data_IF_961669297421
#
_entry.id   IF_961669297421
#
_cell.length_a   1.000
_cell.length_b   1.000
_cell.length_c   1.000
_cell.angle_alpha   90.00
_cell.angle_beta   90.00
_cell.angle_gamma   90.00
#
_symmetry.space_group_name_H-M   'P 1'
#
loop_
_entity.id
_entity.type
_entity.pdbx_description
1 polymer ?
#
# COMPACT_ATOMS: atom_id res chain seq x y z
N UNK A 1 8.36 -28.02 7.03
CA UNK A 1 8.53 -27.81 5.44
C UNK A 1 7.21 -26.55 5.26
N UNK A 2 7.45 -24.82 5.57
CA UNK A 2 6.20 -24.33 5.46
C UNK A 2 6.21 -23.64 3.94
N UNK A 3 5.11 -23.58 3.39
CA UNK A 3 5.10 -22.97 1.99
C UNK A 3 5.30 -21.94 2.29
N UNK A 4 6.18 -21.30 1.13
CA UNK A 4 6.52 -19.15 1.00
C UNK A 4 5.22 -18.72 0.89
N UNK A 5 4.16 -18.49 1.66
CA UNK A 5 2.70 -17.97 1.61
C UNK A 5 2.71 -16.06 1.15
N UNK A 6 3.59 -15.22 0.63
CA UNK A 6 3.44 -14.29 -0.22
C UNK A 6 4.03 -13.86 -1.17
N UNK A 7 4.73 -15.05 -1.96
CA UNK A 7 5.02 -14.71 -3.47
C UNK A 7 4.27 -15.41 -3.94
N UNK A 8 2.59 -14.75 -4.62
CA UNK A 8 2.44 -15.59 -5.74
C UNK A 8 3.21 -15.93 -7.23
N UNK A 9 3.60 -17.20 -6.97
CA UNK A 9 3.81 -17.25 -8.50
C UNK A 9 2.49 -18.22 -8.77
N UNK A 10 1.84 -17.24 -9.49
CA UNK A 10 0.93 -18.18 -10.42
C UNK A 10 1.03 -19.17 -10.61
N UNK A 11 0.38 -20.64 -10.19
CA UNK A 11 0.48 -21.29 -11.41
C UNK A 11 -0.32 -20.97 -12.27
N UNK A 12 0.32 -22.27 -13.43
CA UNK A 12 -0.36 -21.78 -14.76
C UNK A 12 -1.92 -21.85 -14.75
N UNK A 13 -2.84 -22.27 -13.70
CA UNK A 13 -3.85 -22.35 -13.81
C UNK A 13 -4.44 -20.68 -13.41
N UNK A 14 -3.77 -19.81 -13.13
CA UNK A 14 -4.03 -18.22 -12.85
C UNK A 14 -3.64 -17.45 -13.71
N UNK A 15 -2.96 -17.87 -14.79
CA UNK A 15 -2.10 -17.28 -16.44
C UNK A 15 -3.68 -16.73 -17.22
N UNK A 16 -3.30 -15.28 -16.88
CA UNK A 16 -4.66 -14.24 -17.78
C UNK A 16 -5.97 -14.46 -16.94
N UNK A 17 -5.65 -14.20 -15.52
CA UNK A 17 -6.86 -14.37 -14.82
C UNK A 17 -6.72 -13.21 -13.24
N UNK A 18 -5.17 -12.74 -13.68
CA UNK A 18 -4.64 -12.21 -12.67
C UNK A 18 -5.45 -10.65 -12.59
N UNK A 19 -5.32 -9.90 -11.40
CA UNK A 19 -6.04 -8.19 -11.54
C UNK A 19 -5.21 -6.86 -12.51
N UNK A 20 -3.52 -7.81 -13.27
CA UNK A 20 -2.97 -6.69 -13.91
C UNK A 20 -3.92 -7.38 -15.63
N UNK A 21 -4.07 -8.65 -15.69
CA UNK A 21 -4.72 -9.66 -17.01
C UNK A 21 -6.18 -8.83 -17.29
N UNK A 22 -6.73 -9.15 -15.86
CA UNK A 22 -8.36 -8.19 -16.25
C UNK A 22 -8.44 -6.91 -16.30
N UNK A 23 -7.09 -6.19 -15.42
CA UNK A 23 -7.25 -4.75 -16.10
C UNK A 23 -7.01 -4.38 -17.34
N UNK A 24 -6.30 -4.94 -18.04
CA UNK A 24 -5.86 -4.71 -19.54
C UNK A 24 -7.01 -5.52 -20.52
N UNK A 25 -7.98 -6.46 -20.12
CA UNK A 25 -9.02 -6.55 -20.71
C UNK A 25 -10.23 -5.54 -20.52
N UNK A 26 -10.17 -4.97 -19.75
CA UNK A 26 -11.48 -3.72 -19.60
C UNK A 26 -10.81 -2.77 -19.91
N UNK A 27 -9.64 -2.43 -20.42
CA UNK A 27 -9.00 -1.02 -20.60
C UNK A 27 -9.56 -0.41 -21.80
N UNK A 28 -10.00 -1.00 -22.72
CA UNK A 28 -10.82 -0.21 -24.14
C UNK A 28 -12.22 0.51 -24.06
N UNK A 29 -12.96 -0.60 -23.01
CA UNK A 29 -14.41 -0.44 -22.16
C UNK A 29 -13.91 0.94 -21.38
N UNK A 30 -13.06 0.92 -20.48
CA UNK A 30 -12.40 2.11 -19.66
C UNK A 30 -11.90 3.44 -20.35
N UNK A 31 -11.38 3.22 -21.44
CA UNK A 31 -10.76 4.43 -22.23
C UNK A 31 -12.56 4.92 -22.58
N UNK A 32 -13.01 4.12 -23.87
CA UNK A 32 -14.52 4.69 -24.24
C UNK A 32 -15.48 6.00 -23.05
N UNK A 33 -15.46 5.16 -21.80
CA UNK A 33 -16.59 5.51 -20.79
C UNK A 33 -15.60 6.92 -19.80
N UNK A 34 -14.75 7.44 -20.55
CA UNK A 34 -13.70 8.72 -20.09
C UNK A 34 -14.40 9.98 -19.67
N UNK A 35 -15.21 10.89 -18.99
CA UNK A 35 -14.54 10.70 -18.08
C UNK A 35 -14.87 10.06 -16.83
N UNK A 36 -15.95 9.34 -16.97
CA UNK A 36 -16.84 8.54 -15.45
C UNK A 36 -16.00 7.76 -14.56
N UNK A 37 -15.09 6.86 -15.72
CA UNK A 37 -14.26 5.30 -15.95
C UNK A 37 -13.07 5.88 -15.23
N UNK A 38 -12.75 7.01 -14.72
CA UNK A 38 -11.62 7.47 -14.25
C UNK A 38 -11.26 6.85 -13.12
N UNK A 39 -12.24 7.04 -11.89
CA UNK A 39 -12.63 6.64 -10.47
C UNK A 39 -12.25 4.85 -10.69
N UNK A 40 -11.72 4.09 -12.05
CA UNK A 40 -11.66 2.51 -11.21
C UNK A 40 -10.28 2.46 -11.19
N UNK A 41 -10.05 1.54 -9.92
CA UNK A 41 -8.64 0.17 -9.80
C UNK A 41 -7.69 -0.12 -11.14
N UNK A 42 -8.72 -0.19 -12.05
CA UNK A 42 -8.05 -0.82 -13.21
C UNK A 42 -6.56 0.22 -13.61
N UNK A 43 -7.06 1.41 -13.83
CA UNK A 43 -5.70 2.68 -14.40
C UNK A 43 -4.68 2.95 -13.62
N UNK A 44 -4.92 2.18 -12.19
CA UNK A 44 -3.97 2.12 -10.98
C UNK A 44 -3.01 0.52 -11.49
N UNK A 45 -3.63 -0.66 -11.67
CA UNK A 45 -3.04 -1.58 -11.88
C UNK A 45 -2.20 -1.81 -13.19
N UNK A 46 -3.33 -0.94 -14.31
CA UNK A 46 -2.33 -0.97 -15.62
C UNK A 46 -1.03 -0.36 -15.69
N UNK A 47 -1.01 0.87 -15.00
CA UNK A 47 0.06 1.79 -14.66
C UNK A 47 1.04 0.59 -14.44
N UNK A 48 0.98 0.24 -12.50
CA UNK A 48 1.64 -0.46 -12.40
C UNK A 48 2.83 -1.56 -12.94
N UNK A 49 1.43 -2.60 -13.82
CA UNK A 49 2.19 -3.66 -15.06
C UNK A 49 2.38 -3.42 -15.75
N UNK A 50 2.62 -2.08 -16.56
CA UNK A 50 3.27 -1.67 -17.36
C UNK A 50 5.02 -1.27 -17.26
N UNK A 51 4.78 -0.58 -16.06
CA UNK A 51 6.31 -0.27 -15.14
C UNK A 51 7.04 -1.48 -14.75
N UNK A 52 5.98 -2.64 -14.36
CA UNK A 52 6.96 -3.60 -13.86
C UNK A 52 7.24 -4.46 -14.94
N UNK A 53 6.16 -4.99 -15.37
CA UNK A 53 6.89 -5.88 -17.06
C UNK A 53 7.77 -5.18 -17.98
N UNK A 54 8.00 -4.11 -18.38
CA UNK A 54 9.02 -3.58 -19.05
C UNK A 54 10.16 -3.47 -18.18
N UNK A 55 9.90 -3.00 -16.64
CA UNK A 55 11.53 -3.50 -15.85
C UNK A 55 11.84 -4.39 -15.53
N UNK A 56 11.15 -5.69 -15.42
CA UNK A 56 11.41 -7.41 -15.15
C UNK A 56 12.01 -7.51 -16.53
N UNK A 57 11.13 -7.38 -17.77
CA UNK A 57 11.60 -7.75 -19.39
C UNK A 57 13.19 -6.98 -19.43
N UNK A 58 13.39 -5.99 -18.87
CA UNK A 58 15.19 -5.27 -18.85
C UNK A 58 15.66 -5.74 -18.26
N UNK A 59 15.43 -6.05 -16.96
CA UNK A 59 16.39 -6.77 -15.66
C UNK A 59 17.00 -7.96 -16.47
N UNK A 60 15.75 -9.30 -17.05
CA UNK A 60 16.66 -10.20 -17.52
C UNK A 60 17.82 -10.07 -18.84
N UNK A 61 17.58 -8.76 -19.64
CA UNK A 61 18.94 -8.74 -20.19
C UNK A 61 20.49 -8.26 -19.42
N UNK A 62 20.52 -8.55 -17.98
CA UNK A 62 21.60 -8.26 -17.55
C UNK A 62 22.73 -9.25 -17.61
N UNK A 63 23.89 -8.81 -18.17
CA UNK A 63 24.77 -9.92 -18.43
C UNK A 63 25.97 -9.75 -17.98
N UNK A 64 26.58 -10.86 -16.78
CA UNK A 64 27.78 -10.84 -16.66
C UNK A 64 28.91 -11.30 -17.21
N UNK A 65 29.85 -10.00 -17.27
CA UNK A 65 31.14 -10.28 -18.52
C UNK A 65 32.48 -10.34 -16.99
N UNK A 66 33.11 -11.83 -17.31
CA UNK A 66 34.60 -11.36 -16.69
C UNK A 66 35.48 -10.59 -17.49
N UNK A 67 36.55 -9.84 -16.63
CA UNK A 67 37.00 -8.77 -17.08
C UNK A 67 38.55 -8.98 -16.44
N UNK A 68 39.78 -8.67 -17.01
CA UNK A 68 40.77 -8.41 -15.97
C UNK A 68 40.87 -7.77 -14.94
N UNK A 69 39.77 -7.23 -14.24
CA UNK A 69 39.52 -6.19 -13.46
C UNK A 69 39.00 -7.00 -12.41
N UNK A 70 37.89 -8.25 -12.76
CA UNK A 70 37.21 -8.57 -12.22
C UNK A 70 35.37 -8.64 -12.79
N UNK A 71 34.30 -9.11 -11.83
CA UNK A 71 33.10 -8.92 -12.84
C UNK A 71 32.74 -8.03 -13.09
N UNK A 72 32.34 -7.45 -14.48
CA UNK A 72 31.58 -6.28 -14.68
C UNK A 72 29.96 -7.03 -14.93
N UNK A 73 29.08 -5.87 -14.91
CA UNK A 73 28.09 -5.98 -15.47
C UNK A 73 27.37 -5.43 -16.56
N UNK A 74 26.57 -5.64 -17.43
CA UNK A 74 26.37 -4.59 -19.10
C UNK A 74 24.60 -5.10 -18.97
N UNK A 75 23.74 -4.23 -19.29
CA UNK A 75 22.37 -3.95 -19.27
C UNK A 75 21.95 -2.83 -19.82
N UNK A 76 20.74 -2.79 -19.96
CA UNK A 76 19.71 -1.43 -19.78
C UNK A 76 19.85 -0.77 -18.63
N UNK A 77 19.59 0.82 -18.61
CA UNK A 77 19.64 1.50 -17.67
C UNK A 77 17.94 1.77 -16.70
N UNK A 78 18.19 2.28 -15.74
CA UNK A 78 16.49 2.70 -15.11
C UNK A 78 15.62 1.55 -15.11
N UNK A 79 16.04 0.89 -14.74
CA UNK A 79 15.56 -0.90 -14.17
C UNK A 79 14.91 -0.32 -12.93
N UNK A 80 15.80 -0.07 -11.86
CA UNK A 80 15.45 0.07 -10.58
C UNK A 80 14.37 1.02 -10.59
N UNK A 81 14.27 2.22 -11.01
CA UNK A 81 13.46 2.74 -11.56
C UNK A 81 12.21 2.52 -11.97
N UNK A 82 12.37 1.56 -13.08
CA UNK A 82 10.78 1.31 -13.25
C UNK A 82 10.10 0.19 -12.03
N UNK A 83 11.07 -0.70 -11.76
CA UNK A 83 10.50 -1.43 -10.42
C UNK A 83 9.52 -0.99 -9.87
N UNK A 84 10.94 0.14 -9.09
CA UNK A 84 10.28 0.82 -7.96
C UNK A 84 8.93 2.00 -8.22
N UNK A 85 8.93 2.23 -9.14
CA UNK A 85 7.79 3.00 -9.53
C UNK A 85 6.55 2.17 -10.06
N UNK A 86 6.33 1.12 -10.37
CA UNK A 86 5.62 -0.11 -10.45
C UNK A 86 5.30 -0.32 -8.42
N UNK A 87 6.33 -0.93 -8.07
CA UNK A 87 5.45 -0.93 -6.47
C UNK A 87 4.79 0.09 -5.37
N UNK A 88 5.35 1.17 -6.04
CA UNK A 88 5.17 2.95 -5.44
C UNK A 88 3.39 2.99 -5.75
N UNK A 89 3.51 2.47 -7.25
CA UNK A 89 2.14 3.16 -7.74
C UNK A 89 0.97 2.19 -7.04
N UNK A 90 1.36 0.59 -7.14
CA UNK A 90 0.51 -0.41 -6.13
C UNK A 90 1.51 -1.86 -6.00
N UNK A 91 2.09 -1.97 -4.49
CA UNK A 91 2.91 -3.07 -4.20
C UNK A 91 1.89 -4.18 -4.29
N UNK A 92 0.93 -4.80 -4.88
CA UNK A 92 0.00 -5.70 -5.24
C UNK A 92 0.43 -6.38 -6.86
N UNK A 93 1.30 -5.26 -7.10
CA UNK A 93 1.84 -5.69 -8.92
C UNK A 93 2.69 -6.77 -8.71
N UNK A 94 3.64 -6.91 -7.01
CA UNK A 94 4.71 -7.38 -7.03
C UNK A 94 4.63 -9.07 -7.45
N UNK A 95 5.37 -9.89 -8.32
CA UNK A 95 5.46 -10.98 -8.47
C UNK A 95 7.06 -11.76 -8.74
N UNK A 96 7.25 -12.38 -7.85
CA UNK A 96 8.26 -13.37 -8.81
C UNK A 96 8.48 -14.31 -10.33
N UNK A 97 8.48 -14.13 -11.38
CA UNK A 97 8.30 -14.58 -12.21
C UNK A 97 9.71 -15.89 -12.69
N UNK A 98 10.73 -16.10 -11.86
CA UNK A 98 11.56 -16.85 -11.61
C UNK A 98 12.27 -16.54 -10.89
N UNK A 99 12.98 -18.23 -10.30
CA UNK A 99 13.52 -18.15 -8.89
C UNK A 99 14.80 -17.42 -8.57
N UNK A 100 15.38 -16.79 -9.88
CA UNK A 100 16.74 -15.77 -9.95
C UNK A 100 16.42 -14.50 -10.27
N UNK A 101 15.26 -14.05 -9.53
CA UNK A 101 14.93 -12.70 -10.12
C UNK A 101 15.68 -11.77 -8.84
N UNK A 102 15.78 -12.51 -7.75
CA UNK A 102 16.54 -11.44 -6.51
C UNK A 102 17.83 -11.60 -7.12
N UNK A 103 18.26 -12.63 -7.60
CA UNK A 103 19.42 -12.37 -8.24
C UNK A 103 19.83 -11.53 -9.46
N UNK A 104 18.87 -11.25 -10.32
CA UNK A 104 19.56 -10.28 -11.38
C UNK A 104 19.20 -8.92 -10.79
N UNK A 105 17.96 -8.96 -9.86
CA UNK A 105 17.85 -7.85 -9.42
C UNK A 105 18.96 -7.12 -8.63
N UNK A 106 19.80 -7.57 -7.85
CA UNK A 106 20.91 -7.80 -7.42
C UNK A 106 21.94 -7.37 -8.55
N UNK A 107 22.33 -8.08 -9.28
CA UNK A 107 23.04 -7.77 -10.30
C UNK A 107 22.76 -6.42 -10.92
N UNK A 108 21.29 -6.04 -11.40
CA UNK A 108 21.16 -4.76 -11.98
C UNK A 108 21.09 -3.34 -10.98
N UNK A 109 21.32 -3.34 -9.53
CA UNK A 109 21.61 -2.43 -8.76
C UNK A 109 22.93 -2.20 -8.53
N UNK A 110 23.85 -3.30 -8.97
CA UNK A 110 25.25 -3.28 -9.16
C UNK A 110 25.75 -2.62 -10.79
N UNK A 111 25.24 -3.00 -11.41
CA UNK A 111 24.90 -1.73 -12.70
C UNK A 111 24.91 -0.88 -12.70
N UNK A 112 23.53 -0.63 -11.95
CA UNK A 112 23.25 0.76 -12.12
C UNK A 112 24.02 1.26 -11.27
N UNK A 113 24.15 0.80 -9.94
CA UNK A 113 25.23 1.24 -8.68
C UNK A 113 26.55 1.76 -9.30
N UNK A 114 27.14 1.22 -10.11
CA UNK A 114 28.35 1.37 -10.39
C UNK A 114 28.63 3.17 -11.45
N UNK A 115 27.10 3.17 -12.39
CA UNK A 115 27.16 3.77 -13.69
C UNK A 115 26.42 5.25 -12.80
N UNK A 116 26.20 5.41 -11.91
CA UNK A 116 25.71 6.12 -11.28
C UNK A 116 26.70 6.59 -9.75
N UNK A 117 27.49 5.58 -9.83
CA UNK A 117 27.82 6.08 -8.04
C UNK A 117 27.11 6.14 -6.99
N UNK A 118 26.25 5.31 -6.84
CA UNK A 118 25.58 5.33 -5.62
C UNK A 118 26.03 4.55 -4.78
N UNK A 119 24.99 4.71 -3.68
CA UNK A 119 25.58 4.40 -2.37
C UNK A 119 24.75 3.46 -1.38
N UNK A 120 23.96 2.35 -1.91
CA UNK A 120 22.61 1.22 -1.47
C UNK A 120 23.32 0.63 -0.56
N UNK A 121 24.50 0.29 -0.26
CA UNK A 121 25.11 0.22 1.27
C UNK A 121 25.54 0.75 2.48
N UNK A 122 25.22 2.42 2.32
CA UNK A 122 25.99 3.02 2.82
C UNK A 122 24.41 3.69 3.80
N UNK A 123 24.96 3.94 5.22
CA UNK A 123 23.95 5.05 6.13
C UNK A 123 22.97 6.30 5.87
N UNK A 124 22.19 6.36 5.68
CA UNK A 124 21.32 8.08 5.15
C UNK A 124 22.53 8.67 5.63
N UNK A 125 22.94 9.20 6.71
CA UNK A 125 24.05 10.23 7.05
C UNK A 125 25.00 10.05 6.21
N UNK A 126 25.73 9.19 6.03
CA UNK A 126 26.73 9.13 5.29
C UNK A 126 26.65 9.61 3.78
N UNK A 127 25.09 8.93 3.15
CA UNK A 127 24.37 9.32 1.84
C UNK A 127 24.62 10.96 1.83
N UNK A 128 23.50 11.91 3.04
CA UNK A 128 24.19 12.78 3.19
C UNK A 128 25.09 13.71 3.04
N UNK A 129 26.17 13.05 3.39
CA UNK A 129 27.94 14.01 3.94
C UNK A 129 28.22 13.87 2.02
N UNK A 130 27.94 12.65 1.53
CA UNK A 130 28.86 12.49 0.03
C UNK A 130 27.49 12.90 -0.61
N UNK A 131 26.21 13.12 -0.35
CA UNK A 131 25.41 13.52 -1.34
C UNK A 131 25.46 15.57 -1.88
N UNK A 132 26.03 15.78 -0.77
CA UNK A 132 26.71 17.48 -0.74
C UNK A 132 27.82 17.39 -1.07
N UNK A 133 28.87 16.87 -0.95
CA UNK A 133 30.73 17.13 -1.14
C UNK A 133 29.98 16.97 -2.70
N UNK A 134 29.58 15.36 -3.01
CA UNK A 134 29.05 15.34 -4.73
C UNK A 134 28.72 16.46 -5.40
N UNK A 135 27.55 17.38 -4.63
CA UNK A 135 26.70 18.25 -5.43
C UNK A 135 27.78 19.05 -5.75
N UNK A 136 28.44 19.71 -4.59
CA UNK A 136 29.70 20.71 -4.66
C UNK A 136 30.50 20.88 -5.74
N UNK A 137 31.20 19.66 -6.04
CA UNK A 137 32.27 19.35 -6.74
C UNK A 137 31.63 18.71 -7.89
N UNK A 138 30.66 18.42 -8.27
CA UNK A 138 30.43 17.55 -9.83
C UNK A 138 28.93 17.88 -10.44
N UNK A 139 28.21 18.75 -9.55
CA UNK A 139 27.06 19.53 -10.18
C UNK A 139 26.32 18.43 -9.53
N UNK A 140 25.00 18.69 -10.09
CA UNK A 140 23.70 17.79 -9.95
C UNK A 140 23.51 16.87 -10.89
N UNK A 141 23.96 16.65 -12.65
CA UNK A 141 23.89 16.28 -13.19
C UNK A 141 24.63 14.58 -12.09
N UNK A 142 25.73 14.65 -11.50
CA UNK A 142 26.40 13.67 -10.94
C UNK A 142 25.99 12.63 -9.80
N UNK A 143 24.99 13.91 -8.64
CA UNK A 143 24.46 13.58 -7.44
C UNK A 143 23.12 13.44 -7.54
N UNK A 144 21.98 13.51 -9.03
CA UNK A 144 20.67 13.17 -8.54
C UNK A 144 20.64 11.81 -9.18
N UNK A 145 21.05 11.46 -10.12
CA UNK A 145 20.94 9.83 -10.63
C UNK A 145 21.97 9.00 -9.09
N UNK A 146 22.96 9.38 -8.63
CA UNK A 146 22.97 8.50 -7.20
C UNK A 146 22.13 8.63 -6.38
N UNK A 147 21.46 9.53 -6.21
CA UNK A 147 20.48 9.46 -4.93
C UNK A 147 19.20 8.99 -5.41
N UNK A 148 18.87 9.40 -6.64
CA UNK A 148 17.49 8.25 -6.62
C UNK A 148 17.85 7.06 -6.99
N UNK A 149 18.73 6.76 -7.22
CA UNK A 149 19.34 5.13 -7.11
C UNK A 149 19.46 4.39 -5.78
N UNK A 150 20.09 4.88 -4.74
CA UNK A 150 20.32 4.73 -3.74
C UNK A 150 18.78 4.45 -2.87
N UNK A 151 18.27 5.91 -2.74
CA UNK A 151 16.49 5.70 -1.97
C UNK A 151 15.76 4.70 -3.15
N UNK A 152 15.92 4.40 -4.12
CA UNK A 152 15.04 3.35 -4.76
C UNK A 152 15.34 1.86 -4.40
N UNK A 153 16.86 2.14 -4.58
CA UNK A 153 17.37 0.76 -4.34
C UNK A 153 16.97 0.03 -2.13
N UNK A 154 16.81 1.01 -1.47
CA UNK A 154 16.29 0.86 -0.22
C UNK A 154 15.08 0.54 0.06
N UNK A 155 13.86 1.91 -0.42
CA UNK A 155 12.64 1.11 -0.86
C UNK A 155 12.25 -0.37 -1.11
N UNK A 156 13.10 -0.90 -2.92
CA UNK A 156 12.48 -1.95 -2.74
C UNK A 156 13.32 -3.03 -1.95
N UNK A 157 14.59 -2.94 -1.16
CA UNK A 157 14.98 -3.75 -0.06
C UNK A 157 13.90 -4.00 1.05
N UNK A 158 13.48 -2.64 1.29
CA UNK A 158 12.38 -2.53 2.36
C UNK A 158 11.36 -3.72 2.04
N UNK A 159 10.73 -3.23 0.87
CA UNK A 159 9.76 -3.99 -0.03
C UNK A 159 9.71 -5.33 0.35
N UNK A 160 10.90 -5.64 -0.49
CA UNK A 160 11.54 -7.29 -0.61
C UNK A 160 11.68 -8.18 1.15
N UNK A 161 11.90 -7.18 2.09
CA UNK A 161 12.03 -7.55 3.31
C UNK A 161 10.79 -7.89 4.14
N UNK A 162 9.88 -6.86 3.68
CA UNK A 162 8.43 -7.06 4.38
C UNK A 162 7.68 -8.25 4.20
N UNK A 163 8.60 -9.69 4.04
CA UNK A 163 7.59 -10.71 3.40
C UNK A 163 7.80 -11.52 5.06
N UNK A 164 6.32 -12.17 5.24
CA UNK A 164 6.27 -13.02 6.17
C UNK A 164 7.45 -13.81 6.27
N UNK A 165 7.81 -14.39 7.56
CA UNK A 165 8.99 -14.86 8.24
C UNK A 165 9.97 -14.05 8.11
N UNK A 166 10.33 -13.07 7.50
CA UNK A 166 11.27 -11.74 7.73
C UNK A 166 11.34 -11.16 9.00
N UNK A 167 11.73 -10.24 9.75
CA UNK A 167 11.80 -9.56 10.54
C UNK A 167 11.36 -8.37 10.28
N UNK A 168 9.82 -7.44 10.70
CA UNK A 168 9.49 -6.74 9.53
C UNK A 168 10.08 -5.14 9.81
N UNK A 169 11.35 -5.08 11.31
CA UNK A 169 12.16 -4.24 11.77
C UNK A 169 13.12 -4.14 10.76
N UNK A 170 13.54 -4.78 9.77
CA UNK A 170 14.64 -4.80 8.47
C UNK A 170 14.00 -3.83 7.28
N UNK A 171 12.66 -4.46 6.85
CA UNK A 171 11.91 -3.37 6.17
C UNK A 171 12.09 -2.11 7.04
N UNK A 172 11.53 -1.74 8.02
CA UNK A 172 11.59 -0.57 8.36
C UNK A 172 13.03 0.38 8.76
N UNK A 173 13.92 -0.16 8.65
CA UNK A 173 15.37 0.23 8.61
C UNK A 173 15.49 0.89 7.26
N UNK A 174 15.23 0.06 6.26
CA UNK A 174 15.72 0.73 4.90
C UNK A 174 14.70 1.55 4.48
N UNK A 175 13.46 1.88 5.00
CA UNK A 175 12.06 2.97 4.78
C UNK A 175 12.92 4.07 5.60
N UNK A 176 13.20 3.81 7.11
CA UNK A 176 13.27 4.92 7.73
C UNK A 176 15.00 5.56 7.10
N UNK A 177 16.34 4.73 6.44
CA UNK A 177 17.18 5.37 6.09
C UNK A 177 16.37 5.89 4.40
N UNK A 178 15.34 5.22 4.01
CA UNK A 178 15.42 6.44 2.71
C UNK A 178 14.32 7.38 2.84
N UNK A 179 13.30 7.65 3.85
CA UNK A 179 12.91 8.77 4.31
C UNK A 179 13.64 9.80 5.39
N UNK A 180 14.86 9.39 6.07
CA UNK A 180 15.90 10.34 6.30
C UNK A 180 16.41 11.37 5.48
N UNK A 181 16.60 10.65 4.22
CA UNK A 181 17.68 11.46 3.39
C UNK A 181 16.32 12.23 2.53
N UNK A 182 15.17 11.76 2.46
CA UNK A 182 14.39 12.69 1.44
C UNK A 182 14.09 13.58 2.47
N UNK A 183 13.69 13.55 3.52
CA UNK A 183 13.12 14.61 4.61
C UNK A 183 14.28 15.68 4.55
N UNK A 184 15.42 15.10 4.96
CA UNK A 184 16.87 15.65 4.61
C UNK A 184 16.92 17.33 3.54
N UNK A 185 16.30 16.08 2.19
CA UNK A 185 16.82 16.67 0.92
C UNK A 185 15.41 17.78 1.21
N UNK A 186 14.55 17.84 1.14
CA UNK A 186 12.87 18.23 1.26
C UNK A 186 13.15 19.77 1.79
N UNK A 187 13.45 19.15 3.24
CA UNK A 187 13.26 20.82 4.66
C UNK A 187 14.60 21.13 5.02
N UNK A 188 15.89 20.69 4.48
CA UNK A 188 17.24 21.11 5.27
C UNK A 188 18.07 21.61 3.97
N UNK A 189 18.76 21.19 3.09
CA UNK A 189 20.07 21.08 2.41
C UNK A 189 19.29 21.39 0.81
N UNK A 190 18.20 20.99 0.23
CA UNK A 190 17.65 21.60 -0.92
C UNK A 190 16.18 21.51 -1.49
N UNK A 191 15.83 22.75 -0.07
CA UNK A 191 14.60 23.31 0.37
C UNK A 191 14.15 24.42 -1.05
N UNK A 192 15.26 24.85 -1.44
CA UNK A 192 14.95 26.05 -2.77
C UNK A 192 15.49 25.37 -4.24
N UNK A 193 15.85 23.97 -4.07
CA UNK A 193 16.04 23.45 -5.16
C UNK A 193 14.86 23.11 -5.96
N UNK A 194 14.81 23.50 -7.96
CA UNK A 194 13.81 22.87 -8.22
C UNK A 194 14.04 21.58 -8.61
N UNK A 195 12.85 20.57 -8.67
CA UNK A 195 12.32 19.68 -8.82
C UNK A 195 13.28 19.12 -9.91
N UNK A 196 13.25 19.68 -11.00
CA UNK A 196 14.48 19.07 -12.50
C UNK A 196 15.77 18.73 -11.96
N UNK A 197 16.37 19.64 -11.02
CA UNK A 197 17.47 19.55 -10.45
C UNK A 197 18.07 18.87 -9.65
N UNK A 198 17.13 18.72 -8.54
CA UNK A 198 17.00 17.87 -7.24
C UNK A 198 16.73 16.15 -7.42
N UNK A 199 15.13 16.20 -8.96
CA UNK A 199 15.10 14.73 -8.86
C UNK A 199 13.78 14.73 -8.18
N UNK A 200 13.16 14.04 -8.95
CA UNK A 200 11.52 13.53 -8.46
C UNK A 200 10.86 12.70 -7.18
N UNK A 201 12.63 12.13 -6.80
CA UNK A 201 12.42 11.39 -5.70
C UNK A 201 11.69 12.88 -4.26
N UNK A 202 12.39 13.62 -4.15
CA UNK A 202 12.07 14.59 -3.12
C UNK A 202 10.64 15.27 -3.37
N UNK A 203 9.92 15.23 -4.23
CA UNK A 203 8.48 15.43 -4.46
C UNK A 203 7.64 14.66 -3.34
N UNK A 204 6.71 15.09 -3.12
CA UNK A 204 5.76 14.94 -1.89
C UNK A 204 4.66 13.81 -1.93
N UNK A 205 4.57 13.33 -3.34
CA UNK A 205 4.01 12.36 -3.71
C UNK A 205 4.64 11.25 -3.46
N UNK A 206 5.85 11.14 -3.96
CA UNK A 206 6.73 10.01 -3.78
C UNK A 206 7.12 9.85 -2.53
N UNK A 207 7.30 10.31 -1.81
CA UNK A 207 7.48 10.35 -0.07
C UNK A 207 6.50 10.24 0.98
N UNK A 208 4.96 10.36 0.03
CA UNK A 208 4.19 10.00 0.78
C UNK A 208 3.88 8.37 0.16
N UNK A 209 3.91 7.68 -0.56
CA UNK A 209 3.85 6.34 -1.45
C UNK A 209 5.21 5.87 -0.39
N UNK A 210 6.36 6.28 -0.31
CA UNK A 210 7.41 5.67 0.40
C UNK A 210 6.60 5.20 1.92
N UNK A 211 6.10 6.66 2.80
CA UNK A 211 5.74 6.63 3.96
C UNK A 211 4.11 5.44 4.11
N UNK A 212 3.61 5.09 2.88
CA UNK A 212 2.65 4.64 2.88
C UNK A 212 3.07 2.59 3.31
N UNK A 213 4.31 2.31 2.32
CA UNK A 213 4.76 1.35 2.17
C UNK A 213 5.22 0.99 3.96
N UNK A 214 6.13 2.26 3.99
CA UNK A 214 6.58 2.00 5.64
C UNK A 214 5.04 1.66 7.01
N UNK A 215 4.70 2.12 6.54
CA UNK A 215 2.92 2.01 7.38
C UNK A 215 2.54 0.63 7.67
N UNK A 216 3.07 0.57 6.44
CA UNK A 216 2.47 -1.62 6.32
C UNK A 216 3.58 -2.17 6.90
N UNK A 217 4.95 -2.14 6.99
CA UNK A 217 5.83 -2.66 8.07
C UNK A 217 5.45 -2.46 9.10
N UNK A 218 5.35 -0.99 9.63
CA UNK A 218 4.83 -0.89 10.85
C UNK A 218 3.53 -1.77 12.05
N UNK A 219 3.10 -1.68 10.79
CA UNK A 219 1.64 -2.85 11.25
C UNK A 219 2.09 -4.20 11.38
N UNK A 220 3.08 -4.87 10.86
CA UNK A 220 3.41 -5.79 10.96
C UNK A 220 4.24 -6.16 11.70
N UNK A 221 4.84 -5.05 12.40
CA UNK A 221 5.80 -4.82 13.77
C UNK A 221 4.61 -4.89 15.31
N UNK A 222 3.51 -3.91 14.87
CA UNK A 222 2.74 -4.43 15.85
C UNK A 222 1.98 -5.70 16.14
N UNK A 223 2.30 -6.51 15.13
CA UNK A 223 1.58 -7.91 15.41
C UNK A 223 0.06 -7.97 15.50
N UNK A 224 -0.27 -9.07 15.31
CA UNK A 224 -1.85 -9.32 14.90
C UNK A 224 -2.34 -9.84 16.34
N UNK A 225 -1.17 -9.77 17.50
CA UNK A 225 -2.49 -10.14 19.09
C UNK A 225 -2.22 -8.48 19.31
N UNK A 226 -3.25 -7.71 19.72
CA UNK A 226 -3.41 -6.63 20.15
C UNK A 226 -3.39 -6.14 21.88
N UNK A 227 -3.34 -7.28 22.20
CA UNK A 227 -3.41 -7.69 23.78
C UNK A 227 -1.73 -7.74 24.18
N UNK A 228 -1.32 -7.82 23.05
CA UNK A 228 0.97 -8.35 23.24
C UNK A 228 1.19 -7.39 22.75
N UNK A 229 0.79 -6.77 21.67
CA UNK A 229 1.83 -6.12 20.95
C UNK A 229 2.62 -4.44 21.78
N UNK A 230 3.65 -4.01 21.43
CA UNK A 230 4.31 -3.27 22.06
C UNK A 230 3.70 -1.74 21.75
N UNK A 231 3.58 -0.88 23.15
CA UNK A 231 2.86 0.22 22.69
C UNK A 231 3.76 1.38 22.00
N UNK A 232 4.67 1.66 22.11
CA UNK A 232 5.49 2.56 21.38
C UNK A 232 5.62 2.24 19.79
N UNK A 233 5.82 1.15 19.15
CA UNK A 233 5.07 0.66 17.32
C UNK A 233 3.92 1.01 16.97
N UNK A 234 2.86 1.33 18.10
CA UNK A 234 1.27 1.30 17.65
C UNK A 234 1.19 2.88 17.72
N UNK A 235 1.70 3.69 18.86
CA UNK A 235 1.85 4.42 18.81
C UNK A 235 2.59 5.57 17.26
N UNK A 236 3.56 5.23 16.93
CA UNK A 236 3.80 5.18 15.71
C UNK A 236 3.44 5.46 14.81
N UNK A 237 2.91 4.55 14.93
CA UNK A 237 1.94 3.81 13.53
C UNK A 237 0.80 4.77 13.35
N UNK A 238 0.02 5.72 14.24
CA UNK A 238 -0.69 6.33 14.58
C UNK A 238 -0.24 7.69 14.46
N UNK A 239 0.59 7.89 15.07
CA UNK A 239 1.37 9.73 14.92
C UNK A 239 1.62 9.76 13.50
N UNK A 240 2.44 8.42 12.57
CA UNK A 240 2.43 9.04 11.34
C UNK A 240 1.40 8.93 10.41
N UNK A 241 0.37 7.94 10.61
CA UNK A 241 -0.78 7.90 9.78
C UNK A 241 -1.72 8.94 9.95
N UNK A 242 -1.70 9.55 11.01
CA UNK A 242 -2.57 10.58 11.01
C UNK A 242 -2.39 11.87 10.73
N UNK A 243 -0.51 11.73 10.55
CA UNK A 243 -0.18 13.23 9.80
C UNK A 243 0.21 12.80 8.59
N UNK A 244 0.13 12.04 7.48
CA UNK A 244 -0.20 11.55 6.37
C UNK A 244 -1.72 11.79 5.97
N UNK A 245 -2.58 11.87 6.69
CA UNK A 245 -4.50 12.27 6.70
C UNK A 245 -4.39 13.73 6.69
N UNK A 246 -4.06 14.10 7.50
CA UNK A 246 -3.74 15.56 7.48
C UNK A 246 -2.86 16.82 6.51
N UNK A 247 -1.75 16.05 6.14
CA UNK A 247 -1.46 16.49 4.85
C UNK A 247 -1.87 16.49 3.63
N UNK A 248 -2.89 15.93 3.79
CA UNK A 248 -3.63 15.58 2.26
C UNK A 248 -4.83 16.11 2.43
N UNK A 249 -5.62 16.96 1.42
CA UNK A 249 -6.63 17.74 1.23
C UNK A 249 -7.71 16.67 1.66
N UNK A 250 -9.07 17.44 2.59
CA UNK A 250 -10.22 16.75 2.69
C UNK A 250 -11.27 16.86 1.67
N UNK A 251 -11.49 18.12 0.78
CA UNK A 251 -11.88 18.15 -0.50
C UNK A 251 -10.85 19.16 -1.62
N UNK A 252 -11.43 18.64 -2.42
CA UNK A 252 -10.37 19.32 -3.83
C UNK A 252 -9.25 17.95 -4.57
N UNK A 253 -8.90 18.75 -5.40
CA UNK A 253 -7.60 17.63 -6.15
C UNK A 253 -6.83 17.65 -5.57
N UNK A 254 -6.51 16.24 -5.77
CA UNK A 254 -4.87 15.90 -4.96
C UNK A 254 -3.41 16.73 -5.09
N UNK A 255 -2.97 17.03 -4.43
CA UNK A 255 -1.63 17.74 -4.18
C UNK A 255 -0.65 17.06 -5.12
N UNK A 256 -0.69 17.04 -6.18
CA UNK A 256 0.35 16.84 -7.20
C UNK A 256 0.76 17.55 -8.21
N UNK A 257 2.10 17.10 -8.46
CA UNK A 257 2.67 18.02 -9.55
C UNK A 257 1.89 18.67 -10.67
N UNK A 258 2.33 19.88 -11.59
CA UNK A 258 1.21 20.58 -12.50
C UNK A 258 1.82 19.45 -13.80
N UNK A 259 0.51 19.33 -14.20
CA UNK A 259 0.71 18.80 -15.58
C UNK A 259 -0.56 18.01 -15.50
N UNK A 260 -1.09 17.61 -16.96
CA UNK A 260 -1.89 16.37 -17.15
C UNK A 260 -1.44 14.98 -16.45
N UNK A 261 -2.19 14.43 -16.07
CA UNK A 261 -1.75 12.97 -14.83
C UNK A 261 -2.89 11.86 -15.55
N UNK A 262 -2.13 10.72 -16.16
CA UNK A 262 -3.02 9.65 -16.21
C UNK A 262 -4.20 9.60 -15.02
N UNK A 263 -5.47 8.61 -15.03
CA UNK A 263 -6.21 8.39 -14.06
C UNK A 263 -5.43 7.54 -12.64
N UNK A 264 -4.57 6.45 -13.36
CA UNK A 264 -3.72 5.59 -12.24
C UNK A 264 -3.26 6.54 -11.29
N UNK A 265 -2.12 7.55 -11.78
CA UNK A 265 -1.00 8.34 -11.70
C UNK A 265 -1.71 9.23 -10.21
N UNK A 266 -2.79 9.69 -10.83
CA UNK A 266 -3.87 10.37 -10.07
C UNK A 266 -4.70 9.43 -8.48
N UNK A 267 -4.61 8.65 -8.78
CA UNK A 267 -5.16 7.61 -8.05
C UNK A 267 -4.52 7.14 -7.17
N UNK A 268 -3.36 6.97 -7.55
CA UNK A 268 -2.09 5.81 -6.30
C UNK A 268 -1.21 6.95 -5.42
N UNK A 269 -1.25 8.24 -6.09
CA UNK A 269 -0.20 9.14 -5.50
C UNK A 269 -1.26 10.46 -4.86
N UNK A 270 -2.62 10.38 -5.18
CA UNK A 270 -3.50 11.73 -4.95
C UNK A 270 -4.21 11.35 -4.10
N UNK A 271 -4.99 9.52 -3.85
CA UNK A 271 -6.13 9.07 -2.67
C UNK A 271 -5.46 7.88 -2.62
N UNK A 272 -5.14 7.00 -3.12
CA UNK A 272 -4.79 5.56 -2.37
C UNK A 272 -3.75 6.11 -1.05
N UNK A 273 -2.81 6.72 -0.63
CA UNK A 273 -2.19 7.25 0.60
C UNK A 273 -2.72 7.54 1.70
N UNK A 274 -3.80 8.28 1.10
CA UNK A 274 -4.44 8.98 2.38
C UNK A 274 -6.11 7.40 3.13
N UNK A 275 -6.28 6.82 1.77
CA UNK A 275 -7.13 5.82 2.00
C UNK A 275 -6.24 4.85 2.84
N UNK A 276 -4.67 4.26 2.47
CA UNK A 276 -4.61 3.68 3.51
C UNK A 276 -3.96 4.12 4.85
N UNK A 277 -3.82 5.55 4.80
CA UNK A 277 -3.26 5.93 6.40
C UNK A 277 -4.57 5.45 7.06
N UNK A 278 -5.78 6.28 6.61
CA UNK A 278 -6.79 5.84 7.53
C UNK A 278 -7.10 4.79 8.13
N UNK A 279 -6.50 3.16 7.16
CA UNK A 279 -6.80 2.35 7.72
C UNK A 279 -5.83 1.98 8.79
N UNK A 280 -4.99 2.68 8.96
CA UNK A 280 -4.16 2.49 9.91
C UNK A 280 -4.42 3.31 11.34
N UNK A 281 -4.89 4.39 11.47
CA UNK A 281 -6.10 5.19 12.30
C UNK A 281 -7.17 3.92 12.60
N UNK A 282 -8.03 3.04 11.89
CA UNK A 282 -8.40 2.56 12.36
C UNK A 282 -7.93 0.86 13.20
N UNK A 283 -6.91 0.46 12.04
CA UNK A 283 -6.24 -0.50 12.56
C UNK A 283 -5.73 -0.26 14.33
N UNK A 284 -4.94 1.17 15.09
CA UNK A 284 -5.22 1.66 15.86
C UNK A 284 -5.84 1.44 17.04
N UNK A 285 -6.57 2.06 16.50
CA UNK A 285 -8.25 2.16 17.36
C UNK A 285 -9.27 0.67 18.03
N UNK A 286 -8.98 -0.20 16.93
CA UNK A 286 -9.24 -1.37 17.23
C UNK A 286 -8.50 -1.76 18.00
N UNK A 287 -6.90 -1.59 18.39
CA UNK A 287 -5.90 -2.20 19.17
C UNK A 287 -6.26 -1.93 20.63
N UNK A 288 -6.49 -0.56 20.24
CA UNK A 288 -6.75 0.06 21.97
C UNK A 288 -7.95 -0.62 22.48
N UNK A 289 -8.85 -0.51 21.90
CA UNK A 289 -10.07 -0.96 22.20
C UNK A 289 -10.35 -2.32 22.99
N UNK A 290 -9.20 -3.48 22.38
CA UNK A 290 -8.78 -4.47 23.08
C UNK A 290 -7.97 -4.55 24.35
N UNK A 291 -7.11 -3.81 24.57
CA UNK A 291 -6.53 -2.89 25.49
C UNK A 291 -7.64 -2.73 26.81
N UNK A 292 -8.44 -1.70 26.00
CA UNK A 292 -9.34 -1.14 27.08
C UNK A 292 -10.27 -2.45 27.70
N UNK A 293 -10.83 -3.11 26.97
CA UNK A 293 -11.42 -3.98 27.46
C UNK A 293 -10.74 -5.57 28.31
N UNK A 294 -9.20 -5.54 28.06
CA UNK A 294 -8.47 -6.47 28.94
C UNK A 294 -8.45 -5.98 30.75
N UNK A 295 -8.52 -4.24 30.48
CA UNK A 295 -8.95 -3.52 31.60
C UNK A 295 -9.77 -3.03 32.51
N UNK A 296 -11.01 -4.02 31.40
CA UNK A 296 -12.38 -4.02 31.91
C UNK A 296 -12.93 -2.43 31.84
N UNK A 297 -12.08 -1.68 30.72
CA UNK A 297 -12.83 -0.32 30.46
C UNK A 297 -13.66 -0.12 29.22
N UNK A 298 -14.92 -0.66 29.48
CA UNK A 298 -15.49 -1.03 28.31
C UNK A 298 -16.25 0.26 27.72
N UNK A 299 -16.56 1.46 28.47
CA UNK A 299 -16.80 2.81 27.74
C UNK A 299 -15.49 3.24 26.60
N UNK A 300 -14.19 3.51 27.04
CA UNK A 300 -13.20 3.44 26.35
C UNK A 300 -13.17 2.72 24.94
N UNK A 301 -13.45 1.21 25.52
CA UNK A 301 -13.08 0.37 24.31
C UNK A 301 -14.19 0.19 23.29
N UNK A 302 -15.56 1.00 23.57
CA UNK A 302 -16.45 1.58 22.56
C UNK A 302 -16.31 2.32 22.03
N UNK A 303 -15.54 3.52 22.48
CA UNK A 303 -15.35 4.49 21.78
C UNK A 303 -14.13 4.03 21.25
N UNK A 304 -13.18 3.47 21.10
CA UNK A 304 -12.27 3.48 20.09
C UNK A 304 -13.44 2.22 18.82
N UNK A 305 -13.87 1.42 19.31
CA UNK A 305 -14.21 0.53 18.63
C UNK A 305 -14.93 1.51 17.59
N UNK A 306 -15.69 2.59 17.73
CA UNK A 306 -16.23 3.70 17.10
C UNK A 306 -15.78 4.48 16.20
N UNK A 307 -14.49 4.77 16.97
CA UNK A 307 -13.32 5.58 15.92
C UNK A 307 -12.39 4.61 14.54
N UNK A 308 -12.71 3.36 15.17
CA UNK A 308 -12.16 2.71 14.37
C UNK A 308 -13.07 2.34 13.08
N UNK A 309 -14.24 1.99 13.18
CA UNK A 309 -15.25 1.96 12.66
C UNK A 309 -15.61 3.00 11.72
N UNK A 310 -15.08 4.24 11.80
CA UNK A 310 -15.41 5.87 11.23
C UNK A 310 -14.29 5.63 10.05
N UNK A 311 -12.88 5.28 10.70
CA UNK A 311 -11.39 5.67 10.26
C UNK A 311 -11.74 4.44 8.49
N UNK A 312 -11.97 2.80 9.19
CA UNK A 312 -12.32 2.28 7.90
C UNK A 312 -13.09 2.64 7.35
N UNK A 313 -14.57 2.92 7.59
CA UNK A 313 -15.57 3.55 6.47
C UNK A 313 -15.21 4.26 5.78
N UNK A 314 -14.09 5.75 6.39
CA UNK A 314 -13.90 6.55 5.59
C UNK A 314 -13.06 6.49 4.25
N UNK A 315 -11.91 5.18 5.03
CA UNK A 315 -10.88 4.69 3.97
C UNK A 315 -11.52 4.14 2.74
N UNK A 316 -12.61 2.90 3.31
CA UNK A 316 -13.12 2.61 1.93
C UNK A 316 -13.73 3.71 1.23
N UNK A 317 -14.30 4.52 1.27
CA UNK A 317 -15.06 5.73 0.44
C UNK A 317 -14.11 6.49 -0.42
N UNK A 318 -12.65 5.95 0.18
CA UNK A 318 -11.65 6.80 -0.89
C UNK A 318 -10.62 5.85 -1.91
N UNK A 319 -10.89 4.97 -1.78
CA UNK A 319 -10.96 3.71 -2.87
C UNK A 319 -11.81 3.20 -3.88
N UNK A 320 -11.47 3.60 -5.11
CA UNK A 320 -12.64 2.79 -6.05
C UNK A 320 -12.99 1.53 -5.56
N UNK A 321 -14.78 1.79 -5.89
CA UNK A 321 -15.99 1.26 -6.14
C UNK A 321 -15.26 -0.22 -6.44
N UNK A 322 -14.67 -0.35 -7.54
CA UNK A 322 -14.07 -1.96 -8.11
C UNK A 322 -12.56 -2.11 -7.45
N UNK A 323 -11.74 -1.58 -6.60
CA UNK A 323 -10.99 -1.87 -5.72
C UNK A 323 -11.40 -3.02 -4.71
N UNK A 324 -10.15 -4.02 -4.39
CA UNK A 324 -10.43 -4.55 -3.12
C UNK A 324 -10.45 -4.10 -2.11
N UNK A 325 -9.76 -3.41 -1.64
CA UNK A 325 -9.93 -2.42 -0.63
C UNK A 325 -10.82 -1.75 0.45
N UNK A 326 -11.92 -1.06 -0.86
CA UNK A 326 -13.10 -0.44 -1.09
C UNK A 326 -13.94 -1.54 -0.45
N UNK A 327 -13.85 -3.05 -0.65
CA UNK A 327 -14.97 -3.75 -0.15
C UNK A 327 -14.53 -4.22 0.91
N UNK A 328 -13.13 -4.42 1.10
CA UNK A 328 -12.67 -5.11 2.52
C UNK A 328 -12.74 -4.25 3.51
N UNK A 329 -12.59 -2.97 3.41
CA UNK A 329 -12.67 -2.09 4.62
C UNK A 329 -13.99 -1.82 4.83
N UNK A 330 -14.76 -1.65 4.39
CA UNK A 330 -16.54 -1.45 4.32
C UNK A 330 -16.60 -2.97 5.05
N UNK A 331 -16.41 -4.24 4.70
CA UNK A 331 -16.85 -5.24 5.70
C UNK A 331 -16.07 -5.37 7.03
N UNK A 332 -14.66 -4.68 7.19
CA UNK A 332 -13.94 -4.80 8.64
C UNK A 332 -15.03 -3.31 9.14
N UNK A 333 -15.21 -2.36 8.40
CA UNK A 333 -16.43 -1.42 9.49
C UNK A 333 -18.07 -1.95 9.64
N UNK A 334 -18.16 -3.32 8.82
CA UNK A 334 -19.51 -3.69 9.29
C UNK A 334 -18.85 -4.28 10.55
N UNK A 335 -17.70 -5.07 10.91
CA UNK A 335 -17.28 -6.08 12.23
C UNK A 335 -16.94 -5.24 12.97
N UNK A 336 -16.51 -3.86 13.37
CA UNK A 336 -16.34 -2.92 13.95
C UNK A 336 -17.64 -2.61 14.80
N UNK A 337 -19.03 -2.11 13.39
CA UNK A 337 -20.53 -2.19 14.29
C UNK A 337 -20.97 -3.15 14.73
N UNK A 338 -20.92 -4.56 14.64
CA UNK A 338 -21.03 -5.55 15.23
C UNK A 338 -20.70 -5.73 17.02
N UNK A 339 -19.17 -5.03 16.78
CA UNK A 339 -18.48 -5.30 18.38
C UNK A 339 -18.93 -4.21 19.39
N UNK A 340 -18.87 -3.33 18.43
CA UNK A 340 -19.74 -1.63 19.38
C UNK A 340 -20.93 -1.84 19.76
N UNK A 341 -21.86 -2.42 19.09
CA UNK A 341 -23.19 -2.39 18.71
C UNK A 341 -23.75 -1.44 18.24
N UNK A 342 -24.59 -0.96 17.34
CA UNK A 342 -24.84 -0.37 16.67
C UNK A 342 -26.38 -0.08 16.28
N UNK A 343 -27.26 0.76 15.73
CA UNK A 343 -28.45 0.91 15.05
C UNK A 343 -28.47 -0.06 14.14
N UNK A 344 -29.35 -0.75 14.00
CA UNK A 344 -29.59 -1.66 12.69
C UNK A 344 -29.83 -0.85 11.22
N UNK A 345 -30.24 0.22 11.59
CA UNK A 345 -30.06 0.92 9.92
C UNK A 345 -28.86 1.25 9.61
N UNK A 346 -27.79 1.37 10.17
CA UNK A 346 -26.35 2.24 9.93
C UNK A 346 -25.79 0.79 9.72
N UNK A 347 -26.14 -0.67 10.31
CA UNK A 347 -25.83 -2.00 10.19
C UNK A 347 -26.09 -1.89 8.39
N UNK A 348 -27.61 -1.92 8.75
CA UNK A 348 -28.04 -2.54 7.15
C UNK A 348 -27.87 -2.01 5.70
N UNK A 349 -27.67 -0.50 6.02
CA UNK A 349 -26.45 0.78 4.98
C UNK A 349 -25.07 -0.01 4.46
N UNK A 350 -24.44 -0.16 6.07
CA UNK A 350 -22.47 -0.34 5.22
C UNK A 350 -22.94 -1.80 4.54
N UNK A 351 -23.56 -2.74 5.42
CA UNK A 351 -23.63 -4.65 4.75
C UNK A 351 -24.05 -4.32 3.59
N UNK A 352 -25.54 -3.56 3.12
CA UNK A 352 -25.73 -3.15 1.74
C UNK A 352 -24.61 -2.72 0.97
N UNK A 353 -23.88 -1.45 1.24
CA UNK A 353 -22.27 -1.12 0.72
C UNK A 353 -21.96 -2.39 0.07
N UNK A 354 -21.05 -3.14 1.28
CA UNK A 354 -20.26 -4.42 0.59
C UNK A 354 -21.17 -4.98 -0.17
N UNK A 355 -22.20 -5.61 0.28
CA UNK A 355 -22.94 -6.69 -1.11
C UNK A 355 -23.00 -5.50 -2.47
N UNK A 356 -23.41 -4.25 -2.66
CA UNK A 356 -23.33 -3.70 -3.64
C UNK A 356 -21.68 -3.67 -4.35
N UNK A 357 -20.47 -3.92 -3.58
CA UNK A 357 -18.94 -3.41 -3.51
C UNK A 357 -18.55 -4.82 -4.42
N UNK A 358 -19.20 -5.78 -4.33
CA UNK A 358 -18.55 -7.21 -4.17
C UNK A 358 -18.50 -7.55 -5.77
N UNK A 359 -19.81 -6.93 -6.55
CA UNK A 359 -19.67 -7.66 -7.68
C UNK A 359 -18.71 -6.71 -8.61
N UNK A 360 -18.60 -5.44 -8.34
CA UNK A 360 -17.94 -4.23 -8.93
C UNK A 360 -16.04 -4.54 -8.83
N UNK A 361 -15.76 -4.57 -7.41
CA UNK A 361 -14.72 -5.53 -7.17
C UNK A 361 -13.98 -6.97 -7.89
N UNK A 362 -15.04 -7.68 -7.84
CA UNK A 362 -15.17 -9.40 -8.61
C UNK A 362 -14.91 -8.97 -10.17
N UNK A 363 -14.75 -7.67 -10.87
CA UNK A 363 -15.08 -7.75 -11.98
C UNK A 363 -12.67 -7.80 -12.82
N UNK A 364 -11.89 -7.06 -11.40
CA UNK A 364 -10.52 -7.09 -11.08
C UNK A 364 -9.64 -7.91 -10.28
N UNK A 365 -10.51 -7.94 -9.32
CA UNK A 365 -10.00 -8.57 -7.79
C UNK A 365 -10.52 -10.17 -7.52
N UNK A 366 -10.75 -10.60 -8.43
CA UNK A 366 -11.59 -12.18 -8.19
C UNK A 366 -10.32 -12.99 -7.98
N UNK A 367 -9.15 -13.20 -8.70
CA UNK A 367 -8.05 -13.94 -8.10
C UNK A 367 -6.84 -13.05 -7.71
N UNK A 368 -7.22 -11.68 -6.96
CA UNK A 368 -5.81 -11.33 -6.12
C UNK A 368 -5.65 -12.30 -5.17
N UNK A 369 -3.94 -12.01 -5.19
CA UNK A 369 -3.50 -12.70 -3.43
C UNK A 369 -4.24 -12.77 -2.56
N UNK A 370 -5.02 -11.79 -1.63
CA UNK A 370 -6.03 -11.68 -0.44
C UNK A 370 -7.84 -12.73 -1.40
N UNK A 371 -7.79 -12.74 -2.47
CA UNK A 371 -9.02 -13.34 -3.01
C UNK A 371 -8.46 -14.89 -2.42
N UNK A 372 -7.01 -15.49 -2.66
CA UNK A 372 -6.18 -16.68 -2.82
C UNK A 372 -6.21 -16.69 -0.74
N UNK A 373 -6.80 -16.11 0.00
CA UNK A 373 -6.34 -16.42 1.25
C UNK A 373 -7.51 -16.25 2.08
N UNK A 374 -8.59 -16.41 1.47
CA UNK A 374 -9.95 -16.61 1.85
C UNK A 374 -10.84 -15.71 2.16
N UNK A 375 -10.13 -14.11 2.07
CA UNK A 375 -10.72 -13.17 2.07
C UNK A 375 -12.52 -13.50 1.51
N UNK A 376 -12.96 -13.96 0.38
CA UNK A 376 -13.76 -14.35 0.17
C UNK A 376 -15.12 -14.95 1.66
N UNK A 377 -14.53 -15.77 1.98
CA UNK A 377 -15.44 -16.31 3.29
C UNK A 377 -15.86 -15.10 4.58
N UNK A 378 -14.46 -13.91 4.62
CA UNK A 378 -15.01 -13.19 5.45
C UNK A 378 -16.56 -12.18 5.17
N UNK A 379 -16.60 -11.85 3.54
CA UNK A 379 -17.97 -11.29 3.08
C UNK A 379 -18.84 -11.99 3.03
N UNK A 380 -18.74 -13.61 3.72
CA UNK A 380 -20.46 -14.39 3.46
C UNK A 380 -20.76 -13.81 4.97
N UNK A 381 -20.14 -14.00 5.90
CA UNK A 381 -20.17 -13.30 7.37
C UNK A 381 -21.33 -12.14 7.01
N UNK A 382 -21.02 -10.84 6.32
CA UNK A 382 -21.40 -9.96 6.44
C UNK A 382 -22.85 -9.25 5.64
N UNK A 383 -22.88 -10.44 4.76
CA UNK A 383 -24.13 -11.06 3.80
C UNK A 383 -25.26 -11.37 4.59
N UNK A 384 -24.60 -12.80 5.28
CA UNK A 384 -25.84 -13.34 6.17
C UNK A 384 -25.93 -12.47 6.93
N UNK A 385 -25.57 -11.39 8.07
CA UNK A 385 -25.42 -10.48 8.55
C UNK A 385 -26.72 -9.76 7.75
N UNK A 386 -26.69 -9.10 6.60
CA UNK A 386 -27.40 -8.15 5.79
C UNK A 386 -28.96 -9.17 5.71
N UNK A 387 -28.65 -10.61 5.56
CA UNK A 387 -30.17 -11.35 5.19
C UNK A 387 -30.75 -11.51 7.07
N UNK A 388 -30.06 -11.75 7.90
CA UNK A 388 -31.21 -12.14 8.99
C UNK A 388 -31.30 -10.76 9.25
N UNK A 389 -30.49 -9.37 9.05
CA UNK A 389 -31.32 -8.19 9.47
C UNK A 389 -32.59 -7.98 9.02
N UNK A 390 -32.40 -7.97 7.44
CA UNK A 390 -33.92 -7.78 6.80
C UNK A 390 -34.79 -8.82 7.11
N UNK A 391 -34.70 -10.00 7.11
CA UNK A 391 -35.84 -11.39 7.96
C UNK A 391 -35.98 -10.99 9.43
N UNK A 392 -35.13 -10.43 10.44
CA UNK A 392 -35.86 -9.93 11.75
C UNK A 392 -36.78 -8.58 11.07
N UNK A 393 -36.19 -7.88 10.75
CA UNK A 393 -37.15 -6.84 10.43
C UNK A 393 -38.56 -7.00 10.03
N UNK A 394 -38.69 -8.03 8.82
CA UNK A 394 -39.68 -8.26 8.34
C UNK A 394 -41.07 -9.26 9.25
N UNK A 395 -40.06 -9.78 10.04
CA UNK A 395 -40.90 -10.67 11.47
C UNK A 395 -40.73 -9.41 12.04
N UNK A 396 -41.53 -8.48 12.19
CA UNK A 396 -41.49 -7.30 13.25
C UNK A 396 -39.98 -8.08 14.69
N UNK A 397 -39.26 -8.30 14.90
CA UNK A 397 -38.78 -9.13 15.98
C UNK A 397 -37.60 -7.76 16.84
N UNK A 398 -37.07 -7.19 15.09
CA UNK A 398 -36.17 -5.63 15.71
C UNK A 398 -36.89 -4.83 15.08
N UNK A 399 -36.62 -3.14 15.34
CA UNK A 399 -36.96 -2.10 14.82
C UNK A 399 -35.71 -1.84 14.31
N UNK A 400 -35.81 -0.09 12.96
CA UNK A 400 -34.43 0.02 12.65
C UNK A 400 -33.55 1.10 13.55
N UNK A 401 -34.32 1.52 14.59
CA UNK A 401 -33.92 2.31 15.98
C UNK A 401 -32.98 1.00 17.47
N UNK A 402 -33.56 0.04 16.72
CA UNK A 402 -33.06 -0.99 17.82
C UNK A 402 -31.88 -1.46 17.83
N UNK A 403 -30.76 -1.73 18.46
CA UNK A 403 -29.30 -1.24 18.59
C UNK A 403 -28.74 -3.12 18.80
N UNK A 404 -28.37 -3.40 17.41
CA UNK A 404 -27.50 -4.98 17.88
C UNK A 404 -26.62 -4.81 18.65
N UNK A 405 -27.22 -6.14 19.28
CA UNK A 405 -26.24 -6.45 20.24
C UNK A 405 -25.04 -7.55 19.70
N UNK A 406 -23.62 -7.47 20.03
CA UNK A 406 -21.99 -8.11 19.70
C UNK A 406 -22.30 -9.39 18.87
N UNK A 407 -23.47 -10.23 19.74
CA UNK A 407 -23.48 -11.68 19.52
C UNK A 407 -24.81 -11.92 18.90
N UNK A 408 -25.39 -10.57 18.30
CA UNK A 408 -26.52 -11.18 17.04
C UNK A 408 -26.09 -11.69 15.81
N UNK A 409 -24.94 -11.37 15.22
CA UNK A 409 -24.71 -12.55 13.87
C UNK A 409 -24.59 -13.87 14.33
N UNK A 410 -24.63 -14.51 15.64
CA UNK A 410 -24.36 -16.13 16.09
C UNK A 410 -25.77 -16.59 16.74
N UNK A 411 -26.29 -15.81 16.74
CA UNK A 411 -27.57 -16.36 17.30
C UNK A 411 -29.27 -16.83 16.27
N UNK A 412 -28.96 -17.91 16.50
CA UNK A 412 -30.28 -18.63 15.26
C UNK A 412 -31.51 -18.11 15.56
#
# INVERSE_FOLDING_TARGET
>A
MAEEKYVVMPGAEYKGRMPWDRAEALKAELQAGMPDTAGSSAWVMLRAAELWDVGVEDMKQVKTLQTPMGVMYKGILGVVTKISDAVLTDSRIFRLDSPDWLELYNRQVNLEGSKSRAWPALSAQVVEEEALKRQQQEGWDAVRPAIELTVRAWILQGFVANRPNVDPKIALGHYDMALEVLDWGRTASWKDVPVPMKGVVFEDYFVRSVRQLRLESLRAVCGADPSQGPEAPLQRLYDEAKSLVNEMPEVGSPTLPPGEHDPGFVLAFGVYPKGSALTMVGYYHHHMARRCDKHKDHDAAADHIFKAHHAYYQAAKLFPKDDENHAWFLNVSVQMLQICGSPFDVALRVTEAVRLALPEMKKIWAHSAAAMQDRNAAFTLSLRLEEKIKKDLADGKIKLDDFMMPDYSMSS
#
